data_IF_526929504163
#
_entry.id   IF_526929504163
#
_cell.length_a   1.000
_cell.length_b   1.000
_cell.length_c   1.000
_cell.angle_alpha   90.00
_cell.angle_beta   90.00
_cell.angle_gamma   90.00
#
_symmetry.space_group_name_H-M   'P 1'
#
loop_
_entity.id
_entity.type
_entity.pdbx_description
1 polymer ?
#
# COMPACT_ATOMS: atom_id res chain seq x y z
N UNK A 1 -9.08 17.83 29.07
CA UNK A 1 -8.84 17.85 27.83
C UNK A 1 -10.03 18.29 27.03
N UNK A 2 -10.15 19.12 25.87
CA UNK A 2 -10.73 20.07 25.32
C UNK A 2 -11.48 18.81 24.09
N UNK A 3 -12.82 19.29 23.80
CA UNK A 3 -13.08 18.54 22.08
C UNK A 3 -12.45 19.00 21.21
N UNK A 4 -11.27 20.22 20.73
CA UNK A 4 -10.37 20.88 20.20
C UNK A 4 -9.28 19.74 20.29
N UNK A 5 -8.79 19.26 21.42
CA UNK A 5 -7.42 18.71 21.67
C UNK A 5 -7.83 16.93 20.92
N UNK A 6 -9.36 16.79 21.26
CA UNK A 6 -9.71 15.39 21.08
C UNK A 6 -9.95 15.05 19.17
N UNK A 7 -10.46 16.14 19.04
CA UNK A 7 -10.35 16.04 17.06
C UNK A 7 -9.01 16.62 16.59
N UNK A 8 -7.64 17.09 17.26
CA UNK A 8 -6.73 17.21 16.85
C UNK A 8 -5.58 15.95 16.70
N UNK A 9 -5.93 15.08 18.29
CA UNK A 9 -5.55 13.73 18.02
C UNK A 9 -6.24 12.62 17.30
N UNK A 10 -7.56 12.87 16.85
CA UNK A 10 -8.00 11.62 16.22
C UNK A 10 -7.64 12.41 14.93
N UNK A 11 -7.78 13.51 14.40
CA UNK A 11 -7.11 13.51 13.07
C UNK A 11 -6.01 13.20 12.50
N UNK A 12 -5.06 13.48 13.33
CA UNK A 12 -3.39 13.01 13.73
C UNK A 12 -3.09 11.21 13.64
N UNK A 13 -4.01 10.83 14.22
CA UNK A 13 -4.08 9.22 14.30
C UNK A 13 -4.77 8.40 13.58
N UNK A 14 -5.49 9.14 12.01
CA UNK A 14 -6.03 8.43 11.26
C UNK A 14 -5.35 8.99 10.16
N UNK A 15 -4.82 9.99 10.22
CA UNK A 15 -3.90 10.66 8.76
C UNK A 15 -2.49 9.57 8.66
N UNK A 16 -1.98 9.70 10.36
CA UNK A 16 -0.77 8.78 10.60
C UNK A 16 -1.15 7.29 9.84
N UNK A 17 -2.37 6.83 10.12
CA UNK A 17 -2.37 5.28 9.98
C UNK A 17 -2.75 4.92 9.15
N UNK A 18 -3.24 5.98 7.55
CA UNK A 18 -3.48 6.44 6.43
C UNK A 18 -2.21 6.46 5.65
N UNK A 19 -1.16 7.25 5.95
CA UNK A 19 0.11 7.48 5.58
C UNK A 19 0.83 5.82 5.61
N UNK A 20 0.97 5.50 6.91
CA UNK A 20 1.45 4.50 7.04
C UNK A 20 0.91 2.91 6.50
N UNK A 21 -0.20 3.22 6.10
CA UNK A 21 -0.62 1.88 4.89
C UNK A 21 -0.32 2.19 3.47
N UNK A 22 -0.50 3.21 3.16
CA UNK A 22 -0.40 3.62 1.75
C UNK A 22 0.96 3.63 1.68
N UNK A 23 1.93 4.02 2.71
CA UNK A 23 3.42 4.00 2.16
C UNK A 23 3.90 2.27 2.52
N UNK A 24 3.02 1.02 3.17
CA UNK A 24 3.26 -0.05 2.98
C UNK A 24 2.98 -0.79 1.77
N UNK A 25 1.77 -0.38 1.17
CA UNK A 25 1.36 -0.31 -0.05
C UNK A 25 2.34 -0.12 -1.02
N UNK A 26 2.43 0.80 -1.04
CA UNK A 26 3.97 1.46 -2.41
C UNK A 26 5.08 0.57 -2.09
N UNK A 27 5.55 0.23 -1.05
CA UNK A 27 6.57 -0.76 -0.79
C UNK A 27 6.48 -2.16 -1.04
N UNK A 28 5.03 -2.89 -1.38
CA UNK A 28 5.07 -3.81 -1.54
C UNK A 28 4.40 -4.13 -3.15
N UNK A 29 4.25 -3.15 -3.98
CA UNK A 29 3.94 -3.00 -5.30
C UNK A 29 5.64 -2.78 -6.07
N UNK A 30 6.50 -1.61 -5.12
CA UNK A 30 7.96 -1.68 -5.78
C UNK A 30 8.33 -2.89 -5.88
N UNK A 31 7.91 -4.12 -4.65
CA UNK A 31 8.91 -5.17 -4.51
C UNK A 31 8.33 -6.16 -5.45
N UNK A 32 6.69 -6.18 -5.71
CA UNK A 32 6.24 -7.21 -6.62
C UNK A 32 6.96 -6.70 -7.90
N UNK A 33 6.92 -5.25 -8.42
CA UNK A 33 7.34 -5.15 -9.92
C UNK A 33 9.11 -5.84 -10.01
N UNK A 34 9.68 -5.73 -8.93
CA UNK A 34 11.27 -6.08 -8.77
C UNK A 34 11.32 -7.06 -9.19
N UNK A 35 10.39 -8.04 -8.47
CA UNK A 35 10.44 -9.41 -8.53
C UNK A 35 10.05 -10.29 -10.09
N UNK A 36 8.90 -9.57 -10.35
CA UNK A 36 8.02 -9.62 -11.64
C UNK A 36 9.49 -9.14 -13.16
N UNK A 37 10.31 -8.49 -12.71
CA UNK A 37 11.44 -7.62 -13.67
C UNK A 37 12.71 -8.81 -13.28
N UNK A 38 12.91 -9.56 -12.27
CA UNK A 38 13.32 -10.69 -12.30
C UNK A 38 13.32 -12.34 -12.83
N UNK A 39 12.20 -12.41 -13.43
CA UNK A 39 11.65 -12.92 -13.96
C UNK A 39 10.86 -14.00 -12.82
N UNK A 40 10.31 -13.70 -12.02
CA UNK A 40 9.72 -14.65 -10.64
C UNK A 40 8.00 -14.39 -11.38
N UNK A 41 7.53 -15.94 -10.91
CA UNK A 41 6.05 -15.99 -11.55
C UNK A 41 5.18 -15.24 -10.44
N UNK A 42 4.61 -14.47 -11.64
CA UNK A 42 3.38 -13.62 -11.28
C UNK A 42 2.44 -14.46 -10.17
N UNK A 43 1.92 -15.52 -9.68
CA UNK A 43 1.56 -16.27 -9.07
C UNK A 43 2.11 -15.97 -7.29
N UNK A 44 3.43 -16.14 -7.85
CA UNK A 44 4.32 -16.13 -6.26
C UNK A 44 4.85 -14.59 -5.78
N UNK A 45 4.39 -13.82 -6.97
CA UNK A 45 5.36 -12.67 -6.41
C UNK A 45 3.47 -11.98 -5.79
N UNK A 46 2.19 -12.28 -6.03
CA UNK A 46 1.08 -11.66 -5.71
C UNK A 46 1.24 -12.40 -4.15
N UNK A 47 1.15 -13.11 -4.30
CA UNK A 47 1.45 -14.53 -2.44
C UNK A 47 2.55 -13.93 -2.17
N UNK A 48 3.55 -13.48 -2.30
CA UNK A 48 4.98 -12.53 -1.30
C UNK A 48 4.44 -11.39 -0.82
N UNK A 49 4.01 -10.73 -1.47
CA UNK A 49 3.61 -9.47 -1.47
C UNK A 49 2.25 -9.20 -0.98
N UNK A 50 1.38 -9.77 -0.83
CA UNK A 50 -0.31 -10.20 -0.41
C UNK A 50 -0.99 -8.81 -1.18
N UNK A 51 -0.10 -8.58 -2.88
CA UNK A 51 -1.11 -7.94 -3.88
C UNK A 51 -2.20 -8.85 -4.57
N UNK A 52 -2.87 -8.07 -4.98
CA UNK A 52 -3.66 -8.52 -6.29
C UNK A 52 -3.42 -8.28 -7.16
N UNK A 53 -3.74 -9.16 -8.04
CA UNK A 53 -4.29 -8.85 -9.75
C UNK A 53 -4.35 -7.26 -10.00
N UNK A 54 -5.47 -7.22 -9.46
CA UNK A 54 -6.01 -5.20 -9.66
C UNK A 54 -4.63 -4.45 -9.36
N UNK A 55 -3.69 -4.61 -7.97
CA UNK A 55 -2.76 -3.82 -8.10
C UNK A 55 -1.85 -4.04 -8.52
N UNK A 56 -1.70 -4.55 -9.26
CA UNK A 56 -0.25 -4.97 -10.10
C UNK A 56 -0.72 -4.76 -11.70
N UNK A 57 -1.89 -4.60 -12.04
CA UNK A 57 -2.80 -4.02 -13.38
C UNK A 57 -2.19 -2.95 -13.95
N UNK A 58 -1.52 -2.77 -14.94
CA UNK A 58 -1.06 -1.22 -15.22
C UNK A 58 -2.33 -0.84 -15.27
N UNK A 59 -2.58 0.98 -15.20
CA UNK A 59 -3.19 1.54 -15.27
C UNK A 59 -3.66 1.70 -16.44
N UNK A 60 -3.59 1.06 -17.44
CA UNK A 60 -3.82 0.81 -18.79
C UNK A 60 -5.16 0.84 -19.66
N UNK A 61 -5.85 2.15 -18.96
CA UNK A 61 -6.90 2.54 -18.92
C UNK A 61 -7.25 4.04 -18.32
N UNK A 62 -5.85 4.66 -18.89
CA UNK A 62 -6.59 6.31 -18.82
C UNK A 62 -5.13 6.89 -20.18
#
# INVERSE_FOLDING_TARGET
MTIAERLRQEGHQIGWQEDKLEGLHEQAIKIALRMLEQGFEREIVLATTQLTDANLAPLSLQ
#
